data_IF_997897947223
#
_entry.id   IF_997897947223
#
_cell.length_a   1.000
_cell.length_b   1.000
_cell.length_c   1.000
_cell.angle_alpha   90.00
_cell.angle_beta   90.00
_cell.angle_gamma   90.00
#
_symmetry.space_group_name_H-M   'P 1'
#
loop_
_entity.id
_entity.type
_entity.pdbx_description
1 polymer ?
#
# COMPACT_ATOMS: atom_id res chain seq x y z
N UNK A 1 2.03 14.23 -21.04
CA UNK A 1 3.40 13.40 -20.98
C UNK A 1 3.67 12.26 -21.32
N UNK A 2 4.45 11.13 -22.14
CA UNK A 2 5.06 10.44 -21.81
C UNK A 2 5.46 9.44 -20.49
N UNK A 3 4.41 8.56 -20.32
CA UNK A 3 4.95 7.59 -19.11
C UNK A 3 5.96 7.79 -18.47
N UNK A 4 6.96 7.13 -19.12
CA UNK A 4 9.02 7.36 -18.41
C UNK A 4 9.56 8.39 -18.36
N UNK A 5 8.68 9.36 -18.84
CA UNK A 5 9.23 11.25 -18.23
C UNK A 5 8.72 11.73 -17.11
N UNK A 6 7.19 11.12 -16.73
CA UNK A 6 6.36 11.48 -15.60
C UNK A 6 7.28 10.47 -14.44
N UNK A 7 7.51 9.13 -14.55
CA UNK A 7 8.21 8.09 -13.40
C UNK A 7 9.69 8.71 -13.25
N UNK A 8 10.47 9.11 -14.61
CA UNK A 8 11.71 9.81 -13.93
C UNK A 8 11.46 11.29 -13.32
N UNK A 9 10.67 11.89 -13.57
CA UNK A 9 10.16 12.93 -12.36
C UNK A 9 10.09 12.28 -11.39
N UNK A 10 9.07 12.00 -11.15
CA UNK A 10 8.26 11.45 -9.78
C UNK A 10 9.39 10.83 -8.73
N UNK A 11 10.55 9.75 -9.24
CA UNK A 11 11.42 9.27 -8.96
C UNK A 11 12.37 9.99 -8.36
N UNK A 12 12.60 11.27 -8.60
CA UNK A 12 13.36 12.66 -7.76
C UNK A 12 13.31 12.53 -6.38
N UNK A 13 11.74 12.47 -6.30
CA UNK A 13 10.77 12.46 -4.48
C UNK A 13 10.28 11.20 -5.02
N UNK A 14 11.49 10.26 -4.46
CA UNK A 14 10.69 8.99 -4.78
C UNK A 14 9.95 8.54 -3.23
N UNK A 15 10.69 8.93 -1.88
CA UNK A 15 9.58 8.49 -0.84
C UNK A 15 8.23 8.99 -1.38
N UNK A 16 8.11 10.38 -1.77
CA UNK A 16 6.57 11.24 -1.87
C UNK A 16 6.07 10.99 -2.43
N UNK A 17 6.53 10.51 -3.46
CA UNK A 17 5.92 9.96 -4.61
C UNK A 17 5.92 8.52 -4.59
N UNK A 18 6.09 7.43 -3.69
CA UNK A 18 5.81 6.16 -4.08
C UNK A 18 4.74 5.29 -3.99
N UNK A 19 4.21 5.69 -4.04
CA UNK A 19 2.48 5.12 -3.91
C UNK A 19 1.46 5.93 -5.50
N UNK A 20 2.31 7.14 -6.43
CA UNK A 20 1.96 7.47 -7.49
C UNK A 20 2.80 6.54 -8.63
N UNK A 21 4.21 6.39 -7.98
CA UNK A 21 4.90 5.36 -8.72
C UNK A 21 4.34 4.01 -8.94
N UNK A 22 3.76 3.75 -7.80
CA UNK A 22 3.61 2.48 -7.99
C UNK A 22 2.19 2.20 -8.68
N UNK A 23 1.09 2.94 -8.34
CA UNK A 23 -0.35 3.15 -9.33
C UNK A 23 -0.07 2.98 -10.93
N UNK A 24 0.88 3.79 -11.10
CA UNK A 24 1.57 4.36 -12.58
C UNK A 24 2.16 2.81 -13.17
N UNK A 25 3.10 2.06 -12.02
CA UNK A 25 3.78 1.17 -12.75
C UNK A 25 2.01 -0.14 -12.85
N UNK A 26 1.39 -0.37 -11.83
CA UNK A 26 0.76 -1.61 -11.92
C UNK A 26 -0.27 -1.07 -13.12
N UNK A 27 -0.98 0.18 -12.93
CA UNK A 27 -2.28 0.49 -14.40
C UNK A 27 -1.84 1.39 -15.30
N UNK A 28 -0.79 1.88 -15.36
CA UNK A 28 -0.52 2.67 -16.74
C UNK A 28 -0.61 4.47 -15.95
N UNK A 29 -1.17 4.58 -17.06
CA UNK A 29 -1.24 6.57 -16.68
C UNK A 29 -2.42 6.80 -17.84
N UNK A 30 -3.60 7.28 -17.28
CA UNK A 30 -4.62 7.72 -18.24
C UNK A 30 -4.43 9.22 -18.92
N UNK A 31 -4.37 9.89 -17.83
CA UNK A 31 -4.19 11.27 -18.55
C UNK A 31 -2.89 11.94 -17.38
N UNK A 32 -2.45 12.95 -17.93
CA UNK A 32 -1.46 13.75 -17.10
C UNK A 32 -1.11 15.19 -17.51
N UNK A 33 -1.18 16.32 -15.99
CA UNK A 33 -1.31 17.51 -16.41
C UNK A 33 -0.22 18.00 -15.64
N UNK A 34 0.69 19.21 -16.31
CA UNK A 34 1.73 19.78 -15.60
C UNK A 34 1.97 20.92 -15.65
N UNK A 35 2.13 22.00 -14.32
CA UNK A 35 2.32 23.49 -13.91
C UNK A 35 3.28 23.39 -13.15
N UNK A 36 4.96 24.10 -13.87
CA UNK A 36 5.79 24.23 -12.76
C UNK A 36 6.79 22.94 -13.10
N UNK A 37 7.04 22.34 -11.96
CA UNK A 37 7.36 21.29 -11.17
C UNK A 37 6.39 20.21 -10.70
N UNK A 38 5.29 20.48 -10.41
CA UNK A 38 3.95 20.04 -10.28
C UNK A 38 3.45 19.32 -11.37
N UNK A 39 2.96 17.64 -11.13
CA UNK A 39 2.21 17.29 -11.70
C UNK A 39 0.75 16.12 -11.46
N UNK A 40 -0.42 16.65 -11.81
CA UNK A 40 -1.45 15.72 -11.69
C UNK A 40 -1.57 15.05 -12.74
N UNK A 41 -1.65 13.54 -12.27
CA UNK A 41 -1.73 12.12 -12.80
C UNK A 41 -3.29 11.56 -13.07
N UNK A 42 -3.91 10.74 -13.72
CA UNK A 42 -4.75 9.72 -13.59
C UNK A 42 -4.63 9.05 -13.64
N UNK A 43 -5.25 7.81 -12.95
CA UNK A 43 -5.04 6.37 -13.60
C UNK A 43 -6.64 5.64 -13.41
N UNK A 44 -7.09 4.67 -13.69
CA UNK A 44 -7.90 4.00 -14.12
C UNK A 44 -7.98 2.66 -13.68
N UNK A 45 -8.65 2.66 -12.49
CA UNK A 45 -8.62 1.38 -11.59
C UNK A 45 -10.37 0.79 -11.27
N UNK A 46 -10.74 1.00 -9.79
CA UNK A 46 -12.14 0.26 -9.74
C UNK A 46 -12.49 1.93 -10.50
N UNK A 47 -12.21 2.95 -9.82
CA UNK A 47 -12.79 4.67 -10.64
C UNK A 47 -11.26 5.18 -11.08
N UNK A 48 -12.13 6.49 -11.70
CA UNK A 48 -10.95 7.43 -12.09
C UNK A 48 -10.05 8.11 -11.17
N UNK A 49 -8.81 7.79 -10.70
CA UNK A 49 -8.48 7.90 -9.36
C UNK A 49 -7.61 9.51 -9.85
N UNK A 50 -7.45 10.85 -9.06
CA UNK A 50 -6.54 12.05 -9.25
C UNK A 50 -5.11 11.79 -8.16
N UNK A 51 -4.03 11.54 -8.65
CA UNK A 51 -2.71 12.07 -7.60
C UNK A 51 -2.33 13.15 -7.93
N UNK A 52 -1.93 13.69 -7.21
CA UNK A 52 -1.58 15.13 -7.43
C UNK A 52 -0.05 15.22 -6.95
N UNK A 53 1.34 14.92 -7.06
CA UNK A 53 2.84 15.20 -7.11
C UNK A 53 2.71 16.84 -7.25
N UNK A 54 2.50 17.28 -5.84
CA UNK A 54 2.62 18.71 -5.64
C UNK A 54 3.31 19.16 -4.95
N UNK A 55 4.39 19.80 -4.96
CA UNK A 55 4.95 20.81 -3.70
C UNK A 55 4.49 22.45 -3.57
N UNK A 56 3.87 22.98 -4.31
CA UNK A 56 3.66 24.41 -4.45
C UNK A 56 2.05 24.61 -4.71
N UNK A 57 1.45 25.25 -3.56
CA UNK A 57 -0.28 25.55 -3.91
C UNK A 57 -0.88 25.79 -5.16
N UNK A 58 0.03 27.16 -5.58
CA UNK A 58 -0.54 27.62 -6.89
C UNK A 58 -0.05 27.28 -7.82
N UNK A 59 0.88 25.95 -8.12
CA UNK A 59 1.12 24.94 -9.31
C UNK A 59 -0.04 23.97 -8.88
N UNK A 60 -0.43 23.29 -7.94
CA UNK A 60 -1.73 22.80 -7.63
C UNK A 60 -2.69 23.30 -7.93
N UNK A 61 -3.32 24.58 -7.48
CA UNK A 61 -4.65 25.11 -8.01
C UNK A 61 -4.52 25.04 -9.91
N UNK A 62 -3.26 25.54 -10.07
CA UNK A 62 -3.31 25.63 -11.95
C UNK A 62 -3.44 24.18 -12.20
N UNK A 63 -2.98 23.26 -11.63
CA UNK A 63 -3.54 22.02 -12.35
C UNK A 63 -4.73 21.31 -11.50
N UNK A 64 -5.66 22.00 -10.89
CA UNK A 64 -7.13 21.79 -11.05
C UNK A 64 -7.46 22.32 -11.58
N UNK A 65 -7.15 23.89 -12.14
CA UNK A 65 -8.05 24.19 -13.31
C UNK A 65 -7.89 23.65 -15.02
N UNK A 66 -6.62 23.03 -15.14
CA UNK A 66 -6.63 22.39 -16.17
C UNK A 66 -7.70 21.36 -15.89
N UNK A 67 -7.35 20.69 -14.97
CA UNK A 67 -7.63 19.12 -15.03
C UNK A 67 -9.58 19.10 -14.77
N UNK A 68 -10.29 20.24 -14.60
CA UNK A 68 -11.22 20.48 -14.26
C UNK A 68 -12.24 19.65 -13.92
N UNK A 69 -11.53 19.21 -12.72
CA UNK A 69 -12.60 18.01 -11.80
C UNK A 69 -13.14 16.98 -12.46
N UNK A 70 -12.42 16.23 -13.61
CA UNK A 70 -13.18 15.28 -14.03
C UNK A 70 -13.37 14.32 -13.60
N UNK A 71 -12.88 14.36 -12.41
CA UNK A 71 -13.38 13.17 -10.84
C UNK A 71 -13.52 13.63 -10.01
N UNK A 72 -14.16 12.88 -8.63
CA UNK A 72 -14.06 13.61 -7.18
C UNK A 72 -13.38 12.61 -6.80
N UNK A 73 -12.68 11.75 -7.02
CA UNK A 73 -11.51 10.82 -6.38
C UNK A 73 -10.20 11.53 -6.59
N UNK A 74 -9.97 11.44 -5.39
CA UNK A 74 -8.37 11.89 -5.16
C UNK A 74 -7.88 11.24 -4.28
N UNK A 75 -6.29 11.10 -4.25
CA UNK A 75 -5.57 9.73 -3.74
C UNK A 75 -4.02 10.56 -3.24
N UNK A 76 -3.72 9.86 -2.59
CA UNK A 76 -2.16 10.52 -2.16
C UNK A 76 -1.80 11.73 -1.52
N UNK A 77 -3.01 12.18 -0.75
CA UNK A 77 -2.73 13.50 0.05
C UNK A 77 -2.34 14.04 1.26
N UNK A 78 -1.08 15.42 1.16
CA UNK A 78 -1.44 15.50 1.98
C UNK A 78 -2.05 16.61 3.07
N UNK A 79 -1.86 16.85 4.18
CA UNK A 79 -3.40 17.87 4.74
C UNK A 79 -3.52 18.96 4.34
N UNK A 80 -1.91 19.47 3.72
CA UNK A 80 -2.25 20.79 3.08
C UNK A 80 -2.57 21.04 1.68
N UNK A 81 -2.88 20.12 0.95
CA UNK A 81 -3.59 19.95 -0.07
C UNK A 81 -4.91 19.43 -0.17
N UNK A 82 -5.63 19.10 1.20
CA UNK A 82 -7.21 18.93 1.17
C UNK A 82 -8.24 20.88 0.94
N UNK A 83 -7.73 21.65 1.40
CA UNK A 83 -8.48 22.60 1.75
C UNK A 83 -8.30 23.20 -0.22
N UNK A 84 -7.06 23.10 -0.83
CA UNK A 84 -6.94 23.07 -2.09
C UNK A 84 -7.63 22.98 -2.77
N UNK A 85 -7.96 21.19 -2.75
CA UNK A 85 -8.65 20.39 -3.56
C UNK A 85 -10.12 20.54 -3.42
N UNK A 86 -10.24 20.05 -2.15
CA UNK A 86 -11.88 20.67 -1.48
C UNK A 86 -12.40 21.97 -1.85
N UNK A 87 -12.08 22.89 -1.61
CA UNK A 87 -12.75 24.23 -1.97
C UNK A 87 -13.46 24.36 -1.00
N UNK A 88 -14.29 24.52 -1.41
CA UNK A 88 -16.00 24.73 -0.38
C UNK A 88 -16.66 24.11 -0.81
N UNK A 89 -16.41 22.55 -1.65
CA UNK A 89 -17.31 21.44 -1.66
C UNK A 89 -16.86 20.72 -0.39
N UNK A 90 -17.86 19.42 -0.01
CA UNK A 90 -18.28 18.98 1.21
C UNK A 90 -16.98 17.59 0.98
N UNK A 91 -16.38 17.05 1.53
CA UNK A 91 -15.83 15.84 1.71
C UNK A 91 -17.13 14.89 1.74
N UNK A 92 -16.74 13.88 1.32
CA UNK A 92 -18.12 12.66 1.46
C UNK A 92 -17.49 11.43 2.00
N UNK A 93 -16.42 11.26 1.87
CA UNK A 93 -15.62 10.60 2.96
C UNK A 93 -14.25 10.79 2.96
N UNK A 94 -13.10 10.19 3.70
CA UNK A 94 -11.90 10.45 3.68
C UNK A 94 -11.31 9.04 4.23
N UNK A 95 -10.50 8.82 3.95
CA UNK A 95 -9.22 7.53 4.62
C UNK A 95 -7.97 8.49 4.84
N UNK A 96 -8.03 8.53 5.65
CA UNK A 96 -6.70 9.17 6.53
C UNK A 96 -5.27 8.00 7.45
N UNK A 97 -4.44 8.50 6.64
CA UNK A 97 -3.27 7.05 7.16
C UNK A 97 -2.15 7.67 7.31
N UNK A 98 -1.46 7.10 8.41
CA UNK A 98 -0.04 7.11 8.37
C UNK A 98 0.71 6.27 7.34
N UNK A 99 1.57 6.90 6.43
CA UNK A 99 2.38 5.66 5.65
C UNK A 99 3.91 6.23 5.83
N UNK A 100 4.42 4.54 6.00
CA UNK A 100 5.57 4.40 6.65
C UNK A 100 6.51 3.78 5.26
N UNK A 101 7.45 3.77 5.29
CA UNK A 101 8.35 3.60 4.46
C UNK A 101 9.40 2.57 4.82
N UNK A 102 10.08 1.66 4.49
CA UNK A 102 11.14 0.75 4.88
C UNK A 102 12.48 0.95 3.86
N UNK A 103 13.55 1.87 4.38
CA UNK A 103 14.73 2.00 3.33
C UNK A 103 15.71 0.78 4.05
N UNK A 104 16.31 0.80 3.06
CA UNK A 104 17.22 -0.50 2.66
C UNK A 104 18.49 -0.41 3.88
N UNK A 105 18.71 -0.12 4.56
CA UNK A 105 20.02 -0.11 5.74
C UNK A 105 19.67 -0.55 6.62
N UNK A 106 17.89 -0.63 7.11
CA UNK A 106 17.50 -0.95 8.44
C UNK A 106 17.07 -2.11 8.43
N UNK A 107 16.95 -2.51 7.14
CA UNK A 107 15.76 -4.05 6.68
C UNK A 107 16.46 -5.14 6.73
N UNK A 108 17.95 -4.75 6.01
CA UNK A 108 19.09 -5.96 6.71
C UNK A 108 19.34 -6.71 7.86
N UNK A 109 19.80 -5.72 8.74
CA UNK A 109 19.56 -5.96 9.93
C UNK A 109 18.70 -6.80 10.66
N UNK A 110 17.55 -6.28 10.47
CA UNK A 110 16.35 -7.13 10.76
C UNK A 110 16.04 -8.61 10.30
N UNK A 111 16.98 -8.92 9.54
CA UNK A 111 16.49 -10.11 8.30
C UNK A 111 17.62 -10.92 9.02
N UNK A 112 18.67 -10.65 9.38
CA UNK A 112 20.01 -11.30 9.85
C UNK A 112 19.60 -11.63 11.02
N UNK A 113 19.03 -10.66 11.98
CA UNK A 113 18.38 -10.99 13.25
C UNK A 113 17.37 -12.07 13.15
N UNK A 114 16.26 -12.25 12.08
CA UNK A 114 14.91 -13.12 12.30
C UNK A 114 15.98 -14.29 11.93
N UNK A 115 16.92 -14.89 11.13
CA UNK A 115 17.16 -15.88 10.41
C UNK A 115 18.32 -16.31 11.36
N UNK A 116 18.91 -15.83 12.41
CA UNK A 116 19.41 -16.14 13.24
C UNK A 116 18.59 -16.98 14.52
N UNK A 117 17.40 -16.11 14.73
CA UNK A 117 16.43 -16.65 15.51
C UNK A 117 15.66 -17.94 14.78
N UNK A 118 15.55 -18.27 13.48
CA UNK A 118 14.73 -19.33 12.64
C UNK A 118 16.06 -20.15 12.92
N UNK A 119 16.93 -20.09 12.61
CA UNK A 119 18.43 -21.28 12.63
C UNK A 119 17.98 -22.25 14.03
N UNK A 120 17.82 -21.45 15.05
CA UNK A 120 17.90 -21.94 16.69
C UNK A 120 16.23 -22.30 16.83
N UNK A 121 15.32 -22.35 15.79
CA UNK A 121 14.36 -22.78 15.91
C UNK A 121 13.67 -23.92 15.03
N UNK A 122 14.56 -24.34 14.24
CA UNK A 122 14.65 -25.63 13.54
C UNK A 122 14.36 -27.01 13.77
N UNK A 123 13.49 -27.41 15.11
CA UNK A 123 13.32 -27.81 15.68
C UNK A 123 11.38 -27.87 15.36
N UNK A 124 10.66 -26.70 15.33
CA UNK A 124 9.70 -26.44 15.23
C UNK A 124 8.54 -27.00 13.33
N UNK A 125 9.25 -28.07 12.59
CA UNK A 125 8.77 -28.91 11.57
C UNK A 125 7.98 -29.41 12.01
N UNK A 126 6.55 -29.04 12.16
CA UNK A 126 5.19 -29.63 12.13
C UNK A 126 4.16 -28.89 12.18
N UNK A 127 3.87 -27.83 12.78
CA UNK A 127 3.04 -26.89 13.01
C UNK A 127 1.97 -26.02 11.64
N UNK A 128 2.60 -25.51 10.91
CA UNK A 128 2.04 -24.49 9.53
C UNK A 128 2.94 -24.66 8.79
N UNK A 129 2.38 -24.06 6.80
CA UNK A 129 2.89 -23.64 6.17
C UNK A 129 3.05 -22.66 5.64
N UNK A 130 3.87 -21.71 5.04
CA UNK A 130 4.44 -20.84 4.16
C UNK A 130 3.88 -21.01 2.90
N UNK A 131 3.21 -20.31 2.29
CA UNK A 131 3.06 -20.16 0.59
C UNK A 131 2.49 -19.04 0.26
N UNK A 132 2.98 -18.63 -0.86
CA UNK A 132 1.86 -17.73 -1.83
C UNK A 132 0.46 -17.78 -1.72
N UNK A 133 -0.17 -16.74 -1.84
CA UNK A 133 -2.08 -17.25 -2.24
C UNK A 133 -1.93 -17.39 -3.51
N UNK A 134 -3.00 -18.25 -3.63
CA UNK A 134 -4.11 -18.61 -5.02
C UNK A 134 -5.04 -18.04 -5.24
N UNK A 135 -5.60 -17.88 -6.33
CA UNK A 135 -6.49 -17.47 -6.99
C UNK A 135 -8.06 -17.75 -5.84
N UNK A 136 -7.91 -19.14 -5.52
CA UNK A 136 -9.30 -20.52 -5.15
C UNK A 136 -8.99 -19.21 -3.31
N UNK A 137 -8.37 -19.04 -2.64
CA UNK A 137 -7.76 -18.17 -1.13
C UNK A 137 -8.85 -16.77 -1.72
N UNK A 138 -9.30 -16.18 -2.68
CA UNK A 138 -9.81 -15.01 -2.40
C UNK A 138 -11.22 -14.90 -2.07
N UNK A 139 -12.53 -15.74 -2.40
CA UNK A 139 -13.36 -15.85 -1.89
C UNK A 139 -13.57 -16.43 -0.07
N UNK A 140 -12.40 -17.12 0.37
CA UNK A 140 -12.02 -17.32 1.73
C UNK A 140 -11.52 -16.36 2.31
N UNK A 141 -10.73 -15.01 1.71
CA UNK A 141 -10.07 -14.19 2.54
C UNK A 141 -11.29 -12.97 2.64
N UNK A 142 -11.87 -12.39 1.24
CA UNK A 142 -13.25 -12.13 1.44
C UNK A 142 -14.13 -12.33 2.70
N UNK A 143 -14.47 -13.64 3.03
CA UNK A 143 -15.46 -14.06 3.42
C UNK A 143 -15.07 -13.45 5.01
N UNK A 144 -13.49 -13.70 5.80
CA UNK A 144 -13.09 -13.33 6.97
C UNK A 144 -12.15 -12.27 6.99
N UNK A 145 -12.37 -11.09 5.81
CA UNK A 145 -12.08 -10.20 6.26
C UNK A 145 -12.75 -9.15 6.63
N UNK A 146 -12.47 -8.19 7.74
CA UNK A 146 -13.00 -6.30 8.03
C UNK A 146 -12.90 -5.84 6.94
N UNK A 147 -12.50 -5.95 6.00
CA UNK A 147 -12.22 -5.19 4.81
C UNK A 147 -13.81 -5.49 3.79
N UNK A 148 -14.48 -5.94 4.14
CA UNK A 148 -15.65 -6.54 3.07
C UNK A 148 -16.32 -5.25 2.56
N UNK A 149 -16.35 -3.94 3.08
CA UNK A 149 -17.31 -3.01 2.71
C UNK A 149 -16.31 -2.38 1.68
N UNK A 150 -15.16 -2.22 1.83
CA UNK A 150 -14.42 -1.61 0.92
C UNK A 150 -13.30 -2.38 0.16
N UNK A 151 -13.58 -3.49 -0.37
CA UNK A 151 -12.92 -4.17 -1.18
C UNK A 151 -14.14 -5.41 -1.52
N UNK A 152 -13.39 -6.12 -2.88
CA UNK A 152 -13.98 -7.33 -3.55
C UNK A 152 -13.51 -8.89 -3.99
N UNK A 153 -14.12 -9.77 -4.07
CA UNK A 153 -13.24 -10.84 -4.37
C UNK A 153 -12.60 -10.38 -5.84
N UNK A 154 -13.04 -9.77 -6.29
CA UNK A 154 -12.33 -9.48 -7.96
C UNK A 154 -10.99 -8.98 -7.84
N UNK A 155 -11.49 -7.87 -6.70
CA UNK A 155 -9.90 -6.66 -6.83
C UNK A 155 -9.04 -7.64 -5.48
N UNK A 156 -8.84 -9.02 -4.54
CA UNK A 156 -8.42 -9.90 -3.94
C UNK A 156 -7.82 -10.48 -4.91
N UNK A 157 -8.83 -11.30 -5.72
CA UNK A 157 -7.80 -11.80 -7.03
C UNK A 157 -6.70 -11.46 -7.69
N UNK A 158 -7.34 -10.34 -8.45
CA UNK A 158 -6.63 -9.02 -8.74
C UNK A 158 -5.26 -8.95 -8.15
N UNK A 159 -5.36 -8.89 -6.98
CA UNK A 159 -4.11 -8.29 -5.81
C UNK A 159 -3.20 -9.29 -5.76
N UNK A 160 -3.86 -10.89 -5.53
CA UNK A 160 -2.83 -12.23 -5.36
C UNK A 160 -2.13 -12.11 -6.97
N UNK A 161 -2.56 -12.18 -8.38
CA UNK A 161 -2.32 -12.58 -9.67
C UNK A 161 -1.20 -11.23 -9.97
N UNK A 162 -1.46 -9.99 -9.28
CA UNK A 162 -0.46 -8.98 -9.57
C UNK A 162 0.94 -8.72 -8.85
N UNK A 163 1.03 -9.39 -7.40
CA UNK A 163 2.41 -8.78 -7.03
C UNK A 163 2.58 -9.95 -5.92
N UNK A 164 2.99 -9.68 -4.69
CA UNK A 164 3.45 -10.51 -4.11
C UNK A 164 2.32 -11.36 -2.88
N UNK A 165 2.21 -12.27 -2.30
CA UNK A 165 1.35 -12.29 -0.96
C UNK A 165 1.42 -13.39 -0.26
N UNK A 166 1.42 -13.95 0.83
CA UNK A 166 1.26 -14.33 1.87
C UNK A 166 0.35 -15.17 2.25
N UNK A 167 0.69 -16.53 2.81
CA UNK A 167 -0.93 -17.29 3.60
C UNK A 167 0.09 -18.21 4.86
N UNK A 168 -0.77 -18.25 5.61
CA UNK A 168 0.01 -19.40 6.60
C UNK A 168 -1.12 -20.45 6.32
N UNK A 169 -1.01 -21.50 6.62
CA UNK A 169 -1.87 -22.86 6.43
C UNK A 169 -1.54 -23.57 8.04
N UNK A 170 -2.59 -23.80 8.60
CA UNK A 170 -2.20 -24.58 9.73
C UNK A 170 -3.59 -25.96 9.70
N UNK A 171 -3.03 -27.02 9.54
CA UNK A 171 -4.32 -27.98 9.33
C UNK A 171 -5.25 -28.26 8.22
N UNK A 172 -4.56 -27.35 7.46
CA UNK A 172 -5.96 -26.96 5.77
C UNK A 172 -5.97 -25.72 5.24
N UNK A 173 -6.15 -25.34 6.72
CA UNK A 173 -6.78 -23.85 7.17
C UNK A 173 -6.34 -22.92 6.63
N UNK A 174 -6.84 -21.64 5.92
CA UNK A 174 -6.01 -20.33 5.89
C UNK A 174 -6.09 -19.69 6.93
N UNK A 175 -4.57 -19.35 8.07
CA UNK A 175 -5.15 -18.92 9.28
C UNK A 175 -4.44 -17.66 9.57
N UNK A 176 -3.74 -17.17 8.63
CA UNK A 176 -3.37 -15.49 8.22
C UNK A 176 -2.51 -15.55 6.60
N UNK A 177 -2.95 -13.57 6.16
CA UNK A 177 -2.49 -13.74 5.35
C UNK A 177 -1.98 -12.15 4.70
N UNK A 178 -1.37 -11.80 3.53
CA UNK A 178 -1.13 -10.12 3.22
C UNK A 178 -1.03 -10.63 1.93
N UNK A 179 -1.23 -9.49 1.37
CA UNK A 179 -1.22 -8.83 -0.23
C UNK A 179 -0.72 -7.40 -0.34
N UNK A 180 -0.87 -6.95 -1.47
CA UNK A 180 -0.36 -5.38 -1.94
C UNK A 180 -1.75 -4.98 -2.63
N UNK A 181 -1.69 -3.52 -2.34
CA UNK A 181 -2.90 -2.77 -2.54
C UNK A 181 -2.47 -2.50 -4.14
N UNK A 182 -3.45 -1.77 -4.52
CA UNK A 182 -3.26 -1.13 -6.44
C UNK A 182 -2.03 -0.55 -6.30
N UNK A 183 -1.42 0.44 -5.32
CA UNK A 183 -0.09 1.48 -5.73
C UNK A 183 1.04 0.45 -5.27
N UNK A 184 0.98 -0.46 -4.90
CA UNK A 184 1.85 -2.14 -4.55
C UNK A 184 2.25 -2.14 -2.96
N UNK A 185 1.74 -0.84 -1.87
CA UNK A 185 1.92 -1.10 -0.74
C UNK A 185 1.53 -2.36 0.02
N UNK A 186 2.67 -2.73 0.59
CA UNK A 186 2.13 -3.72 1.87
C UNK A 186 0.97 -4.12 2.67
N UNK A 187 -0.35 -4.82 2.46
CA UNK A 187 -1.63 -4.67 2.84
C UNK A 187 -1.92 -5.82 3.25
N UNK A 188 -3.83 -5.92 3.27
CA UNK A 188 -4.41 -6.64 3.58
C UNK A 188 -3.90 -7.78 4.66
N UNK A 189 -2.90 -7.12 6.06
CA UNK A 189 -2.33 -8.10 6.89
C UNK A 189 -3.49 -8.42 7.81
N UNK A 190 -3.88 -10.12 7.74
CA UNK A 190 -4.72 -9.97 8.49
C UNK A 190 -4.33 -11.64 9.85
N UNK A 191 -4.71 -11.53 10.96
CA UNK A 191 -4.76 -13.19 11.23
C UNK A 191 -5.58 -13.52 12.11
N UNK A 192 -6.70 -14.39 11.48
CA UNK A 192 -7.48 -14.63 12.16
C UNK A 192 -7.72 -15.17 13.85
N UNK A 193 -8.76 -14.74 14.45
CA UNK A 193 -8.57 -14.48 16.06
C UNK A 193 -8.03 -15.62 16.81
N UNK A 194 -8.22 -17.11 15.93
CA UNK A 194 -8.07 -18.10 16.54
C UNK A 194 -6.37 -18.52 16.69
N UNK A 195 -6.07 -17.77 15.71
CA UNK A 195 -4.19 -17.89 15.46
C UNK A 195 -3.77 -16.52 15.93
N UNK A 196 -3.77 -15.73 16.56
CA UNK A 196 -3.62 -14.56 17.11
C UNK A 196 -2.47 -14.81 17.72
N UNK A 197 -1.61 -14.16 18.09
CA UNK A 197 -0.99 -14.09 19.54
C UNK A 197 0.68 -15.19 18.93
N UNK A 198 0.78 -15.39 17.57
CA UNK A 198 1.70 -16.87 17.46
C UNK A 198 2.86 -16.01 16.56
N UNK A 199 2.76 -14.63 16.25
CA UNK A 199 3.98 -14.10 15.40
C UNK A 199 3.75 -14.10 13.83
N UNK A 200 2.46 -14.85 13.59
CA UNK A 200 2.00 -15.20 12.22
C UNK A 200 2.30 -13.86 11.19
N UNK A 201 1.28 -12.36 11.55
CA UNK A 201 1.60 -11.23 11.39
C UNK A 201 2.84 -10.84 11.07
N UNK A 202 3.72 -10.81 11.59
CA UNK A 202 5.22 -10.97 11.75
C UNK A 202 6.04 -11.67 10.65
N UNK A 203 5.38 -13.11 10.41
CA UNK A 203 6.25 -13.62 9.31
C UNK A 203 5.49 -13.85 8.09
N UNK A 204 4.16 -13.49 7.94
CA UNK A 204 3.40 -12.76 6.51
C UNK A 204 4.57 -11.75 6.32
N UNK A 205 4.51 -10.64 6.88
CA UNK A 205 5.27 -9.47 6.57
C UNK A 205 6.67 -9.58 6.29
N UNK A 206 7.68 -10.59 7.41
CA UNK A 206 9.12 -10.64 6.36
C UNK A 206 8.93 -11.48 5.01
N UNK A 207 8.04 -12.47 4.69
CA UNK A 207 8.17 -13.18 3.65
C UNK A 207 7.56 -11.82 2.55
N UNK A 208 6.33 -10.79 2.40
CA UNK A 208 6.24 -10.19 1.74
C UNK A 208 7.45 -9.26 1.37
N UNK A 209 8.07 -8.52 2.39
CA UNK A 209 9.08 -8.15 2.40
C UNK A 209 10.47 -8.50 1.50
N UNK A 210 10.56 -10.05 2.03
CA UNK A 210 11.77 -10.61 1.13
C UNK A 210 11.88 -10.15 -0.56
N UNK A 211 10.32 -11.15 -0.68
CA UNK A 211 9.36 -11.16 -2.58
C UNK A 211 10.21 -9.74 -2.66
N UNK A 212 9.39 -8.72 -1.98
CA UNK A 212 9.45 -7.33 -3.00
C UNK A 212 10.90 -6.51 -2.96
N UNK A 213 12.05 -7.34 -2.07
CA UNK A 213 13.45 -7.13 -2.00
C UNK A 213 13.89 -7.76 -3.68
N UNK A 214 13.67 -8.94 -3.17
CA UNK A 214 13.43 -10.50 -4.55
C UNK A 214 13.50 -9.63 -6.25
N UNK A 215 12.69 -8.90 -6.26
CA UNK A 215 12.13 -7.88 -7.40
C UNK A 215 12.59 -6.80 -7.54
N UNK A 216 13.53 -6.46 -6.67
CA UNK A 216 13.84 -4.83 -6.47
C UNK A 216 12.58 -3.92 -6.27
N UNK A 217 11.35 -4.23 -5.89
CA UNK A 217 9.93 -3.14 -5.23
C UNK A 217 10.28 -2.48 -4.43
N UNK A 218 9.49 -1.51 -4.56
CA UNK A 218 9.47 -0.55 -3.42
C UNK A 218 8.90 -1.03 -2.43
N UNK A 219 8.87 -0.14 -1.23
CA UNK A 219 8.41 -1.23 0.12
C UNK A 219 7.72 -0.34 1.12
N UNK A 220 6.57 -0.15 0.92
CA UNK A 220 5.89 0.99 1.96
C UNK A 220 4.44 0.35 2.17
N UNK A 221 3.71 0.92 3.17
CA UNK A 221 2.62 0.35 3.59
C UNK A 221 1.40 1.67 3.80
N UNK A 222 0.41 1.83 4.40
CA UNK A 222 -0.31 2.78 4.97
C UNK A 222 -1.31 2.09 6.26
N UNK A 223 -1.25 2.95 6.97
CA UNK A 223 -1.87 2.19 8.71
C UNK A 223 -2.62 3.48 8.99
N UNK A 224 -3.79 3.28 9.70
CA UNK A 224 -5.02 4.30 10.57
C UNK A 224 -3.80 4.43 11.64
N UNK A 225 -4.39 5.72 11.66
CA UNK A 225 -3.44 6.39 13.12
C UNK A 225 -3.64 5.86 14.16
N UNK A 226 -5.22 5.19 14.36
CA UNK A 226 -5.08 4.58 16.09
C UNK A 226 -4.79 3.55 16.20
N UNK A 227 -4.15 2.47 14.78
CA UNK A 227 -3.76 1.08 14.70
C UNK A 227 -2.44 0.64 15.66
N UNK A 228 -2.11 1.34 16.82
CA UNK A 228 -0.81 1.45 17.58
C UNK A 228 -0.20 -0.24 17.58
N UNK A 229 -1.05 -1.23 17.52
CA UNK A 229 -0.64 -2.92 17.70
C UNK A 229 -0.30 -3.03 15.78
N UNK A 230 -0.17 -2.40 14.75
CA UNK A 230 0.21 -2.43 13.82
C UNK A 230 1.27 -1.79 13.79
N UNK A 231 1.45 -0.62 13.99
CA UNK A 231 2.22 0.30 14.15
C UNK A 231 3.56 -0.18 14.56
N UNK A 232 3.39 -0.77 15.96
CA UNK A 232 4.21 -1.69 16.70
C UNK A 232 4.93 -2.60 15.99
N UNK A 233 4.10 -3.62 15.14
CA UNK A 233 4.82 -4.56 14.40
C UNK A 233 5.69 -3.95 13.04
N UNK A 234 5.30 -2.64 12.92
CA UNK A 234 5.80 -2.36 11.19
C UNK A 234 7.27 -1.68 11.89
N UNK A 235 7.26 -0.88 12.92
CA UNK A 235 8.26 0.04 13.73
C UNK A 235 9.67 -1.63 13.91
N UNK A 236 8.85 -2.18 14.78
CA UNK A 236 9.73 -3.37 15.10
C UNK A 236 10.46 -4.05 13.74
N UNK A 237 9.80 -4.03 12.45
CA UNK A 237 10.06 -4.66 11.27
C UNK A 237 11.49 -4.02 10.37
N UNK A 238 11.46 -2.41 11.16
CA UNK A 238 12.36 -1.47 10.64
C UNK A 238 11.94 -0.28 9.41
N UNK A 239 10.39 -0.60 9.79
CA UNK A 239 9.83 0.77 8.89
C UNK A 239 9.60 1.62 9.62
N UNK A 240 9.77 3.40 8.83
CA UNK A 240 9.46 4.45 9.83
C UNK A 240 8.89 5.35 9.15
N UNK A 241 8.11 6.05 9.77
CA UNK A 241 7.15 7.26 9.46
C UNK A 241 7.84 8.60 8.68
N UNK A 242 6.83 8.26 6.88
CA UNK A 242 7.37 9.32 6.09
C UNK A 242 6.26 10.71 6.09
N UNK A 243 4.74 10.11 6.22
CA UNK A 243 3.99 11.36 6.08
C UNK A 243 2.77 10.89 7.01
N UNK A 244 1.52 11.62 7.06
CA UNK A 244 0.38 11.35 6.96
C UNK A 244 -0.38 11.53 5.10
N UNK A 245 -1.51 10.77 4.82
CA UNK A 245 -1.84 10.47 3.57
C UNK A 245 -3.37 10.27 3.87
N UNK A 246 -3.99 10.93 2.98
CA UNK A 246 -5.19 10.50 2.96
C UNK A 246 -5.59 10.44 1.45
N UNK A 247 -6.99 9.26 1.27
CA UNK A 247 -7.98 9.35 0.35
C UNK A 247 -8.99 9.96 0.71
N UNK A 248 -9.85 10.79 -0.45
CA UNK A 248 -10.89 10.98 -0.18
C UNK A 248 -11.93 11.49 -1.55
N UNK A 249 -13.18 11.36 -1.29
CA UNK A 249 -13.71 11.60 -2.12
C UNK A 249 -14.80 12.83 -1.98
N UNK A 250 -14.68 13.36 -2.88
CA UNK A 250 -15.80 14.77 -2.64
C UNK A 250 -17.66 14.53 -3.32
N UNK A 251 -17.99 15.38 -2.92
CA UNK A 251 -19.47 15.33 -3.23
C UNK A 251 -19.78 16.29 -4.47
#
# INVERSE_FOLDING_TARGET
MNKNKILKKLRKNWAKNISIIGIIENYGLKESFQAGESILITVNTDHLWCYPAAENKEELKELLKKFQYRTLYFASLEDWMLPVISQKREIEWELKTERLILVEKAAVKAELEHNKRIENERSIESEFKIRDLEAKDADFIFAHSHYQDFTSKAYIRERIAADCSAGIIINGELAAWGLTHDDGALGFIHVREAFRKRGFARLIMQKLISDKRKDRKDIFLNVEPDNFKAKKLFSSLGFEFDRMISWIKLK
#
